data_IF_203231805550
#
_entry.id   IF_203231805550
#
_cell.length_a   1.000
_cell.length_b   1.000
_cell.length_c   1.000
_cell.angle_alpha   90.00
_cell.angle_beta   90.00
_cell.angle_gamma   90.00
#
_symmetry.space_group_name_H-M   'P 1'
#
loop_
_entity.id
_entity.type
_entity.pdbx_description
1 polymer ?
#
# COMPACT_ATOMS: atom_id res chain seq x y z
N UNK A 1 -25.11 -7.65 -8.17
CA UNK A 1 -24.16 -7.08 -9.28
C UNK A 1 -25.71 -6.75 -10.67
N UNK A 2 -25.40 -5.64 -11.10
CA UNK A 2 -26.50 -4.99 -12.34
C UNK A 2 -26.14 -6.02 -12.94
N UNK A 3 -27.48 -6.62 -13.71
CA UNK A 3 -27.04 -7.54 -15.10
C UNK A 3 -26.48 -7.08 -16.53
N UNK A 4 -26.43 -6.06 -16.58
CA UNK A 4 -25.76 -5.36 -17.31
C UNK A 4 -24.22 -5.26 -17.62
N UNK A 5 -23.67 -5.78 -16.40
CA UNK A 5 -22.06 -5.95 -15.80
C UNK A 5 -21.66 -7.27 -15.89
N UNK A 6 -23.06 -8.45 -16.26
CA UNK A 6 -22.65 -9.71 -16.26
C UNK A 6 -21.78 -9.96 -17.42
N UNK A 7 -22.41 -9.33 -18.78
CA UNK A 7 -21.36 -10.03 -19.89
C UNK A 7 -20.23 -9.67 -19.94
N UNK A 8 -19.94 -8.32 -19.56
CA UNK A 8 -18.68 -7.49 -19.25
C UNK A 8 -17.70 -8.11 -18.15
N UNK A 9 -18.35 -8.39 -16.78
CA UNK A 9 -17.20 -8.96 -15.94
C UNK A 9 -17.06 -10.62 -16.65
N UNK A 10 -17.58 -11.41 -17.26
CA UNK A 10 -17.26 -12.90 -18.01
C UNK A 10 -16.27 -12.45 -18.78
N UNK A 11 -16.59 -11.58 -19.68
CA UNK A 11 -15.07 -11.65 -20.53
C UNK A 11 -14.01 -11.04 -20.43
N UNK A 12 -13.81 -10.29 -19.04
CA UNK A 12 -12.45 -9.68 -17.90
C UNK A 12 -12.43 -10.98 -17.89
N UNK A 13 -12.97 -11.97 -17.23
CA UNK A 13 -12.23 -13.15 -16.62
C UNK A 13 -11.86 -13.94 -17.48
N UNK A 14 -12.74 -14.25 -18.37
CA UNK A 14 -12.02 -14.89 -20.01
C UNK A 14 -10.83 -14.58 -20.17
N UNK A 15 -10.27 -12.79 -20.15
CA UNK A 15 -9.28 -12.61 -21.14
C UNK A 15 -8.16 -12.70 -19.99
N UNK A 16 -8.31 -12.41 -18.57
CA UNK A 16 -7.33 -12.86 -17.54
C UNK A 16 -7.29 -13.63 -16.56
N UNK A 17 -7.76 -15.21 -17.25
CA UNK A 17 -7.46 -15.94 -16.34
C UNK A 17 -5.66 -16.21 -15.87
N UNK A 18 -6.18 -16.99 -14.52
CA UNK A 18 -5.23 -17.02 -13.58
C UNK A 18 -4.57 -15.96 -12.74
N UNK A 19 -5.61 -14.98 -12.79
CA UNK A 19 -5.34 -13.43 -12.05
C UNK A 19 -6.38 -13.48 -10.90
N UNK A 20 -6.32 -14.42 -10.10
CA UNK A 20 -7.32 -13.89 -8.94
C UNK A 20 -7.73 -12.42 -8.46
N UNK A 21 -6.57 -11.86 -8.09
CA UNK A 21 -6.53 -10.89 -6.91
C UNK A 21 -7.14 -9.84 -7.97
N UNK A 22 -6.81 -9.81 -9.04
CA UNK A 22 -6.80 -8.94 -10.30
C UNK A 22 -8.90 -9.18 -10.86
N UNK A 23 -9.00 -10.26 -10.60
CA UNK A 23 -10.64 -10.28 -10.95
C UNK A 23 -11.45 -10.21 -9.82
N UNK A 24 -10.76 -10.28 -8.44
CA UNK A 24 -11.39 -10.16 -6.60
C UNK A 24 -11.66 -8.76 -7.14
N UNK A 25 -10.64 -7.49 -7.07
CA UNK A 25 -10.68 -6.01 -7.22
C UNK A 25 -11.71 -5.82 -8.21
N UNK A 26 -11.66 -6.44 -9.51
CA UNK A 26 -12.94 -5.74 -10.64
C UNK A 26 -14.25 -6.08 -10.07
N UNK A 27 -14.20 -7.05 -9.34
CA UNK A 27 -15.78 -7.70 -8.88
C UNK A 27 -16.56 -6.59 -8.13
N UNK A 28 -15.20 -6.57 -6.99
CA UNK A 28 -15.76 -5.23 -6.15
C UNK A 28 -16.39 -4.21 -6.64
N UNK A 29 -15.01 -3.45 -7.75
CA UNK A 29 -15.62 -1.86 -8.36
C UNK A 29 -16.65 -2.50 -8.59
N UNK A 30 -17.09 -3.17 -9.82
CA UNK A 30 -18.13 -3.73 -10.80
C UNK A 30 -19.47 -3.48 -9.68
N UNK A 31 -19.49 -4.21 -8.67
CA UNK A 31 -20.73 -4.61 -7.98
C UNK A 31 -20.99 -3.04 -7.20
N UNK A 32 -20.24 -1.69 -7.12
CA UNK A 32 -20.33 -0.35 -6.92
C UNK A 32 -21.19 0.37 -7.97
N UNK A 33 -20.61 0.25 -9.12
CA UNK A 33 -20.90 1.14 -10.47
C UNK A 33 -22.20 1.27 -11.19
N UNK A 34 -22.82 -0.34 -10.60
CA UNK A 34 -24.34 -0.40 -11.77
C UNK A 34 -25.52 0.61 -11.44
N UNK A 35 -25.20 1.29 -10.44
CA UNK A 35 -26.40 2.59 -10.16
C UNK A 35 -25.31 3.36 -11.07
N UNK A 36 -24.90 3.85 -11.04
CA UNK A 36 -24.00 5.03 -11.74
C UNK A 36 -24.34 4.61 -13.11
N UNK A 37 -24.52 3.55 -14.05
CA UNK A 37 -24.38 3.01 -15.47
C UNK A 37 -25.83 3.21 -15.37
N UNK A 38 -26.86 3.05 -14.43
CA UNK A 38 -28.49 3.45 -14.64
C UNK A 38 -29.23 4.40 -14.79
N UNK A 39 -27.94 5.49 -14.01
CA UNK A 39 -28.25 6.83 -14.45
C UNK A 39 -27.40 7.53 -15.86
N UNK A 40 -26.49 7.02 -16.15
CA UNK A 40 -25.54 7.32 -17.06
C UNK A 40 -25.15 6.48 -18.14
N UNK A 41 -26.36 5.97 -18.87
CA UNK A 41 -26.30 4.71 -19.52
C UNK A 41 -25.27 4.75 -20.90
N UNK A 42 -24.97 6.29 -21.05
CA UNK A 42 -23.79 6.42 -22.29
C UNK A 42 -22.48 5.82 -22.13
N UNK A 43 -22.06 5.99 -21.08
CA UNK A 43 -21.03 5.53 -20.11
C UNK A 43 -20.76 3.77 -20.64
N UNK A 44 -21.97 2.78 -20.83
CA UNK A 44 -22.11 1.54 -21.00
C UNK A 44 -21.82 1.31 -23.28
N UNK A 45 -22.38 2.89 -23.63
CA UNK A 45 -22.06 2.53 -24.62
C UNK A 45 -21.19 2.93 -25.17
N UNK A 46 -20.39 3.66 -24.85
CA UNK A 46 -18.64 4.01 -25.10
C UNK A 46 -18.14 2.96 -24.16
N UNK A 47 -18.33 1.95 -23.75
CA UNK A 47 -17.56 1.25 -22.92
C UNK A 47 -16.45 1.33 -21.73
N UNK A 48 -17.21 2.62 -21.20
CA UNK A 48 -16.00 3.03 -20.46
C UNK A 48 -15.18 1.87 -19.09
N UNK A 49 -16.34 0.92 -18.43
CA UNK A 49 -15.89 0.10 -17.91
C UNK A 49 -15.18 -0.64 -18.48
N UNK A 50 -15.44 -1.16 -19.57
CA UNK A 50 -14.23 -2.11 -20.04
C UNK A 50 -12.90 -1.72 -20.38
N UNK A 51 -13.04 -0.48 -20.63
CA UNK A 51 -11.61 0.59 -21.16
C UNK A 51 -11.14 0.60 -19.82
N UNK A 52 -12.03 1.27 -18.87
CA UNK A 52 -11.04 1.37 -17.11
C UNK A 52 -10.73 0.11 -16.59
N UNK A 53 -11.20 -1.38 -16.77
CA UNK A 53 -10.66 -2.89 -16.53
C UNK A 53 -9.43 -2.83 -17.08
N UNK A 54 -9.14 -2.42 -18.54
CA UNK A 54 -7.62 -2.88 -19.53
C UNK A 54 -6.86 -2.23 -19.23
N UNK A 55 -5.88 -2.26 -18.65
CA UNK A 55 -4.47 -1.32 -18.88
C UNK A 55 -4.38 -0.96 -19.79
N UNK A 56 -4.08 0.59 -20.08
CA UNK A 56 -3.53 1.00 -21.53
C UNK A 56 -2.28 0.59 -21.56
N UNK A 57 -1.33 -0.10 -20.63
CA UNK A 57 0.14 -0.83 -21.21
C UNK A 57 0.29 -1.65 -19.98
N UNK A 58 0.99 -2.83 -20.15
CA UNK A 58 1.67 -3.64 -19.23
C UNK A 58 2.98 -3.86 -19.67
N UNK A 59 3.91 -3.76 -19.21
CA UNK A 59 5.82 -3.80 -19.55
C UNK A 59 5.67 -4.99 -18.37
N UNK A 60 6.20 -6.39 -18.91
CA UNK A 60 6.65 -7.43 -18.57
C UNK A 60 8.50 -7.52 -18.56
N UNK A 61 9.83 -7.48 -17.83
CA UNK A 61 10.79 -7.29 -18.38
C UNK A 61 11.72 -7.59 -17.55
N UNK A 62 12.99 -8.72 -18.11
CA UNK A 62 14.30 -9.57 -17.71
C UNK A 62 14.78 -8.37 -16.89
N UNK A 63 15.40 -8.93 -15.38
CA UNK A 63 16.30 -7.86 -14.86
C UNK A 63 17.54 -9.31 -13.98
N UNK A 64 18.54 -9.25 -15.06
CA UNK A 64 20.39 -9.56 -14.67
C UNK A 64 20.15 -8.75 -13.65
N UNK A 65 21.12 -9.16 -12.51
CA UNK A 65 22.22 -8.58 -11.90
C UNK A 65 23.10 -10.04 -11.07
N UNK A 66 23.81 -9.40 -10.81
CA UNK A 66 25.07 -9.79 -9.71
C UNK A 66 25.14 -10.05 -8.46
N UNK A 67 25.55 -10.57 -7.50
CA UNK A 67 24.92 -10.96 -6.40
C UNK A 67 26.71 -10.40 -5.87
N UNK A 68 26.82 -10.82 -4.19
CA UNK A 68 28.49 -9.81 -3.74
C UNK A 68 29.32 -11.50 -3.88
N UNK A 69 28.91 -12.39 -4.18
CA UNK A 69 29.85 -13.61 -4.31
C UNK A 69 30.18 -13.88 -5.87
N UNK A 70 29.22 -13.15 -6.70
CA UNK A 70 29.78 -12.75 -8.41
C UNK A 70 28.61 -13.50 -9.01
N UNK A 71 27.62 -14.90 -8.09
CA UNK A 71 26.48 -15.26 -9.08
C UNK A 71 25.51 -14.99 -9.46
N UNK A 72 24.92 -15.03 -11.00
CA UNK A 72 24.11 -14.28 -12.09
C UNK A 72 22.90 -14.92 -11.17
N UNK A 73 22.07 -13.69 -10.88
CA UNK A 73 20.38 -13.26 -10.40
C UNK A 73 20.04 -13.30 -11.73
N UNK A 74 18.10 -13.69 -11.94
CA UNK A 74 17.47 -13.33 -12.83
C UNK A 74 15.99 -13.27 -11.94
N UNK A 75 15.75 -11.91 -11.82
CA UNK A 75 14.35 -11.78 -11.96
C UNK A 75 13.32 -10.86 -12.77
N UNK A 76 12.14 -11.12 -12.69
CA UNK A 76 11.19 -10.46 -13.44
C UNK A 76 10.88 -9.06 -12.95
N UNK A 77 10.67 -8.07 -13.58
CA UNK A 77 10.63 -6.64 -13.22
C UNK A 77 8.68 -6.22 -14.41
N UNK A 78 8.22 -5.68 -13.31
CA UNK A 78 7.07 -5.40 -14.15
C UNK A 78 6.63 -3.48 -13.90
N UNK A 79 5.86 -2.91 -14.89
CA UNK A 79 5.16 -1.95 -14.85
C UNK A 79 3.71 -2.12 -15.64
N UNK A 80 2.41 -1.28 -14.93
CA UNK A 80 1.12 -1.96 -15.55
C UNK A 80 0.90 -0.22 -15.18
N UNK A 81 0.81 0.32 -16.10
CA UNK A 81 0.43 1.75 -16.55
C UNK A 81 -1.32 2.05 -16.97
N UNK A 82 -2.05 1.59 -15.87
CA UNK A 82 -3.53 1.67 -15.68
C UNK A 82 -4.09 2.39 -16.58
N UNK A 83 -4.50 3.49 -16.14
CA UNK A 83 -5.12 4.84 -16.04
C UNK A 83 -4.35 6.12 -16.33
N UNK A 84 -4.12 7.00 -17.53
CA UNK A 84 -4.11 7.98 -17.54
C UNK A 84 -5.09 9.90 -17.94
N UNK A 85 -5.81 9.47 -17.52
CA UNK A 85 -7.22 10.55 -17.70
C UNK A 85 -7.19 11.05 -17.15
N UNK A 86 -6.72 11.55 -15.84
CA UNK A 86 -6.84 12.66 -14.73
C UNK A 86 -5.36 13.32 -14.86
N UNK A 87 -3.78 12.45 -15.19
CA UNK A 87 -2.92 12.83 -15.33
C UNK A 87 -1.90 11.91 -15.45
N UNK A 88 -0.37 11.65 -15.90
CA UNK A 88 0.69 11.25 -15.36
C UNK A 88 0.08 9.37 -14.55
N UNK A 89 1.00 8.66 -15.13
CA UNK A 89 0.13 7.21 -14.59
C UNK A 89 1.26 7.55 -12.71
N UNK A 90 0.36 6.36 -11.68
CA UNK A 90 0.74 6.87 -10.42
C UNK A 90 0.57 6.23 -9.53
N UNK A 91 2.14 5.50 -8.84
CA UNK A 91 1.69 4.10 -8.21
C UNK A 91 3.61 3.58 -7.75
N UNK A 92 3.32 3.06 -6.64
CA UNK A 92 4.65 2.65 -6.17
C UNK A 92 4.91 1.31 -6.89
N UNK A 93 6.51 0.99 -6.34
CA UNK A 93 7.16 -0.34 -7.16
C UNK A 93 7.40 -1.04 -5.91
N UNK A 94 6.70 -2.57 -5.91
CA UNK A 94 7.06 -3.36 -4.57
C UNK A 94 8.43 -4.24 -4.88
N UNK A 95 9.10 -4.80 -4.24
CA UNK A 95 9.96 -6.29 -4.47
C UNK A 95 9.47 -7.13 -3.81
N UNK A 96 8.96 -7.84 -3.83
CA UNK A 96 8.53 -8.93 -2.42
C UNK A 96 8.75 -10.61 -3.61
N UNK A 97 9.09 -11.52 -3.00
CA UNK A 97 8.88 -13.03 -4.27
C UNK A 97 7.67 -13.58 -4.00
N UNK A 98 6.76 -12.86 -3.93
CA UNK A 98 5.09 -13.08 -4.41
C UNK A 98 4.54 -12.41 -5.51
N UNK A 99 5.56 -11.39 -5.86
CA UNK A 99 5.28 -10.10 -7.01
C UNK A 99 5.26 -10.90 -8.24
N UNK A 100 3.70 -11.15 -8.69
CA UNK A 100 3.22 -11.35 -10.28
C UNK A 100 2.30 -10.44 -10.87
N UNK A 101 1.76 -10.47 -12.18
CA UNK A 101 1.33 -9.64 -13.37
C UNK A 101 -0.33 -9.41 -12.66
N UNK A 102 -0.68 -10.70 -11.92
CA UNK A 102 -2.15 -10.60 -11.21
C UNK A 102 -2.11 -9.67 -10.12
N UNK A 103 -0.96 -9.62 -9.31
CA UNK A 103 -1.04 -8.86 -8.19
C UNK A 103 -0.33 -7.19 -8.73
N UNK A 104 0.14 -7.16 -9.74
CA UNK A 104 0.44 -5.58 -9.89
C UNK A 104 -0.66 -5.05 -10.73
N UNK A 105 -1.55 -5.95 -11.48
CA UNK A 105 -2.84 -5.32 -12.03
C UNK A 105 -3.52 -4.97 -10.86
N UNK A 106 -3.95 -5.70 -10.08
CA UNK A 106 -5.14 -5.82 -9.00
C UNK A 106 -4.79 -4.64 -8.39
N UNK A 107 -3.58 -4.38 -7.87
CA UNK A 107 -2.67 -2.92 -6.95
C UNK A 107 -2.86 -1.66 -8.31
N UNK A 108 -2.65 -1.86 -9.32
CA UNK A 108 -2.88 -0.62 -10.30
C UNK A 108 -4.06 -0.42 -10.57
N UNK A 109 -5.18 -0.95 -10.55
CA UNK A 109 -6.65 -1.27 -10.93
C UNK A 109 -6.95 -0.13 -9.63
N UNK A 110 -6.80 -0.79 -8.14
CA UNK A 110 -7.50 -0.05 -6.98
C UNK A 110 -6.57 1.38 -7.19
N UNK A 111 -5.33 1.47 -7.45
CA UNK A 111 -4.73 2.57 -7.62
C UNK A 111 -5.26 3.97 -8.53
N UNK A 112 -5.95 3.21 -9.40
CA UNK A 112 -6.97 4.45 -10.46
C UNK A 112 -7.82 5.52 -9.28
N UNK A 113 -8.71 4.46 -8.52
CA UNK A 113 -9.66 5.19 -8.26
C UNK A 113 -9.17 5.68 -6.49
N UNK A 114 -8.30 5.00 -6.11
CA UNK A 114 -7.53 6.03 -5.16
C UNK A 114 -6.67 7.38 -5.60
N UNK A 115 -6.36 7.23 -6.56
CA UNK A 115 -5.84 8.61 -6.86
C UNK A 115 -6.77 9.45 -7.25
N UNK A 116 -8.16 9.12 -7.98
CA UNK A 116 -9.02 10.41 -8.52
C UNK A 116 -9.84 10.92 -7.00
N UNK A 117 -9.99 9.83 -6.08
CA UNK A 117 -10.62 10.43 -4.96
C UNK A 117 -9.51 11.51 -4.45
N UNK A 118 -8.32 11.65 -4.67
CA UNK A 118 -7.40 13.06 -4.03
C UNK A 118 -8.19 13.91 -4.75
N UNK A 119 -8.13 14.56 -5.67
CA UNK A 119 -8.57 15.74 -6.22
C UNK A 119 -7.52 15.89 -7.32
N UNK A 120 -6.32 15.19 -7.09
CA UNK A 120 -4.69 16.07 -7.73
C UNK A 120 -5.42 14.87 -9.18
N UNK A 121 -4.46 15.53 -9.88
CA UNK A 121 -4.14 15.45 -11.44
C UNK A 121 -2.84 14.51 -11.58
N UNK A 122 -3.56 12.94 -11.44
CA UNK A 122 -2.48 11.75 -10.99
C UNK A 122 -3.44 10.26 -11.80
N UNK A 123 -3.09 9.79 -12.42
CA UNK A 123 -3.34 8.46 -13.22
C UNK A 123 -3.40 7.10 -12.07
N UNK A 124 -3.28 6.39 -12.07
CA UNK A 124 -3.44 4.82 -11.91
C UNK A 124 -2.14 4.09 -12.48
N UNK A 125 -1.25 3.49 -11.74
CA UNK A 125 -0.38 2.61 -12.00
C UNK A 125 0.34 1.89 -11.25
N UNK A 126 0.85 0.98 -11.07
CA UNK A 126 1.70 -0.34 -10.31
C UNK A 126 2.67 -0.85 -10.98
N UNK A 127 3.66 -1.02 -9.98
CA UNK A 127 5.12 -2.28 -11.03
C UNK A 127 5.50 -2.35 -9.81
N UNK A 128 6.89 -3.31 -9.95
CA UNK A 128 7.63 -4.13 -8.86
C UNK A 128 8.47 -5.34 -9.38
N UNK A 129 9.01 -6.09 -8.36
CA UNK A 129 9.58 -7.31 -8.99
C UNK A 129 9.24 -8.17 -8.08
N UNK A 130 9.69 -9.73 -8.26
CA UNK A 130 9.56 -11.10 -7.76
C UNK A 130 11.09 -10.51 -6.98
N UNK A 131 11.96 -10.10 -7.10
CA UNK A 131 13.02 -10.15 -6.41
C UNK A 131 12.90 -9.63 -4.76
N UNK A 132 13.28 -10.61 -3.80
CA UNK A 132 13.58 -10.56 -2.62
C UNK A 132 14.96 -10.03 -2.00
N UNK A 133 14.80 -8.03 -1.55
CA UNK A 133 15.57 -7.78 -0.42
C UNK A 133 15.60 -8.11 0.62
N UNK A 134 15.05 -8.84 1.16
CA UNK A 134 15.60 -9.68 2.70
C UNK A 134 16.79 -10.23 2.52
N UNK A 135 17.74 -10.56 3.34
CA UNK A 135 18.94 -10.59 3.70
C UNK A 135 20.22 -10.52 2.33
N UNK A 136 19.87 -9.58 1.74
CA UNK A 136 20.72 -8.99 0.65
C UNK A 136 21.59 -7.43 0.98
N UNK A 137 22.74 -7.62 0.42
CA UNK A 137 23.53 -6.95 0.88
C UNK A 137 22.92 -5.40 0.59
N UNK A 138 23.53 -3.45 0.98
CA UNK A 138 22.87 -2.56 0.50
C UNK A 138 23.59 -2.76 -1.40
N UNK A 139 24.64 -3.00 -1.33
CA UNK A 139 25.16 -3.36 -2.95
C UNK A 139 24.96 -4.22 -3.44
N UNK A 140 24.27 -5.40 -3.08
CA UNK A 140 23.23 -6.27 -3.90
C UNK A 140 21.50 -5.35 -4.32
N UNK A 141 21.35 -4.60 -3.64
CA UNK A 141 19.61 -3.62 -3.72
C UNK A 141 20.48 -2.85 -4.73
N UNK A 142 21.28 -1.70 -4.78
CA UNK A 142 21.99 -1.33 -5.74
C UNK A 142 21.83 -1.56 -6.76
N UNK A 143 22.75 -2.71 -7.09
CA UNK A 143 22.62 -3.32 -8.30
C UNK A 143 21.74 -3.97 -9.31
N UNK A 144 20.71 -4.82 -8.18
CA UNK A 144 19.10 -4.88 -8.64
C UNK A 144 18.66 -3.03 -9.00
N UNK A 145 18.40 -2.49 -8.62
CA UNK A 145 17.99 -1.16 -8.68
C UNK A 145 18.06 -0.50 -10.02
N UNK A 146 19.67 -0.81 -10.23
CA UNK A 146 20.18 -0.12 -11.28
C UNK A 146 20.30 -1.12 -12.37
N UNK A 147 19.97 -2.23 -12.75
CA UNK A 147 19.55 -2.97 -13.88
C UNK A 147 18.09 -3.34 -14.20
N UNK A 148 17.11 -2.77 -13.04
CA UNK A 148 16.11 -3.18 -13.06
C UNK A 148 15.69 -1.17 -13.94
N UNK A 149 16.26 -0.31 -13.68
CA UNK A 149 15.81 1.38 -13.86
C UNK A 149 16.63 1.18 -14.69
N UNK A 150 17.06 0.12 -15.65
CA UNK A 150 17.88 0.37 -17.04
C UNK A 150 17.13 -0.10 -18.16
N UNK A 151 15.90 -0.83 -17.72
CA UNK A 151 14.84 -0.68 -18.68
C UNK A 151 13.57 -0.16 -18.10
N UNK A 152 13.59 0.03 -16.50
CA UNK A 152 12.02 0.66 -16.75
C UNK A 152 12.24 2.10 -17.23
N UNK A 153 13.76 2.95 -17.01
CA UNK A 153 13.59 4.22 -17.28
C UNK A 153 12.90 4.95 -18.77
N UNK A 154 12.85 4.32 -19.44
CA UNK A 154 12.43 4.70 -20.63
C UNK A 154 10.89 4.84 -21.18
N UNK A 155 10.46 4.41 -19.86
CA UNK A 155 8.80 4.18 -19.56
C UNK A 155 8.57 5.23 -18.82
N UNK A 156 9.02 5.92 -18.29
CA UNK A 156 8.95 6.93 -17.09
C UNK A 156 8.83 8.13 -17.41
N UNK A 157 8.59 9.20 -16.49
CA UNK A 157 9.19 10.47 -16.59
C UNK A 157 7.93 11.39 -15.85
N UNK A 158 8.15 12.57 -15.46
CA UNK A 158 7.38 13.56 -14.58
C UNK A 158 5.66 13.50 -15.20
N UNK A 159 5.64 13.96 -16.73
CA UNK A 159 4.32 14.12 -17.02
C UNK A 159 3.86 12.52 -17.98
N UNK A 160 5.00 11.50 -17.97
CA UNK A 160 4.32 10.57 -18.28
C UNK A 160 3.89 9.35 -17.16
N UNK A 161 5.22 8.69 -15.97
CA UNK A 161 4.71 7.99 -15.14
C UNK A 161 5.80 8.08 -14.11
N UNK A 162 5.48 8.32 -12.74
CA UNK A 162 5.62 8.50 -11.63
C UNK A 162 5.46 7.72 -10.52
N UNK A 163 6.57 6.36 -10.26
CA UNK A 163 6.55 5.36 -9.30
C UNK A 163 7.04 6.15 -7.92
N UNK A 164 6.72 5.11 -6.65
CA UNK A 164 7.20 5.30 -5.34
C UNK A 164 7.24 4.31 -4.73
N UNK A 165 7.59 4.19 -3.45
CA UNK A 165 7.97 3.02 -2.71
C UNK A 165 6.31 2.39 -2.05
N UNK A 166 6.95 1.29 -1.84
CA UNK A 166 5.94 0.19 -1.88
C UNK A 166 6.59 -1.05 -0.73
N UNK A 167 6.17 -1.98 -0.38
CA UNK A 167 6.84 -2.95 0.45
C UNK A 167 7.77 -3.73 -0.39
N UNK A 168 8.56 -3.32 -0.17
CA UNK A 168 10.54 -4.04 -0.44
C UNK A 168 11.03 -2.67 -0.99
N UNK A 169 10.35 -1.49 -1.04
CA UNK A 169 11.25 -0.34 -1.62
C UNK A 169 10.96 0.92 -1.00
N UNK A 170 11.87 1.25 -0.07
CA UNK A 170 12.25 2.43 0.88
C UNK A 170 12.54 3.74 0.01
N UNK A 171 13.18 4.35 1.17
CA UNK A 171 13.92 5.98 0.89
C UNK A 171 15.75 5.21 0.10
N UNK A 172 15.84 3.92 0.59
CA UNK A 172 17.07 3.40 0.08
C UNK A 172 17.11 3.53 -1.27
N UNK A 173 16.24 2.41 -2.11
CA UNK A 173 16.06 2.24 -3.25
C UNK A 173 15.18 2.71 -3.99
N UNK A 174 14.53 3.93 -3.49
CA UNK A 174 14.08 5.20 -4.38
C UNK A 174 15.33 6.08 -4.46
N UNK A 175 16.42 6.32 -3.60
CA UNK A 175 17.84 6.57 -3.90
C UNK A 175 18.83 6.31 -5.36
N UNK A 176 18.83 4.48 -5.25
CA UNK A 176 19.19 3.95 -6.23
C UNK A 176 18.66 4.13 -6.97
N UNK A 177 17.46 3.59 -7.29
CA UNK A 177 16.30 4.16 -8.83
C UNK A 177 16.32 5.63 -9.21
N UNK A 178 16.85 6.75 -8.45
CA UNK A 178 16.66 7.65 -9.17
C UNK A 178 18.12 8.23 -9.88
N UNK A 179 19.16 7.57 -8.38
CA UNK A 179 20.60 7.79 -9.48
C UNK A 179 20.40 7.02 -10.33
N UNK A 180 20.41 6.04 -10.42
CA UNK A 180 20.55 5.59 -12.10
C UNK A 180 19.52 5.99 -13.17
N UNK A 181 18.08 6.39 -12.86
CA UNK A 181 17.23 6.98 -13.75
C UNK A 181 18.41 8.61 -14.56
N UNK A 182 18.81 8.96 -13.54
CA UNK A 182 19.32 10.18 -13.36
C UNK A 182 20.60 10.07 -14.77
N UNK A 183 21.37 8.96 -14.44
CA UNK A 183 22.31 8.53 -15.17
C UNK A 183 22.44 8.35 -16.76
N UNK A 184 20.99 6.90 -16.63
CA UNK A 184 20.83 7.21 -17.96
C UNK A 184 19.94 8.48 -18.73
N UNK A 185 19.41 9.17 -18.12
CA UNK A 185 18.34 9.94 -18.73
C UNK A 185 19.15 11.59 -19.09
N UNK A 186 20.49 11.20 -18.24
CA UNK A 186 21.44 12.79 -18.63
C UNK A 186 20.40 14.28 -18.19
N UNK A 187 19.41 13.86 -16.68
CA UNK A 187 18.61 14.85 -16.72
C UNK A 187 18.33 14.83 -15.29
N UNK A 188 18.57 16.00 -14.39
CA UNK A 188 17.83 15.95 -12.96
C UNK A 188 16.32 16.10 -13.11
N UNK A 189 15.50 15.11 -13.47
CA UNK A 189 14.23 15.17 -13.49
C UNK A 189 13.76 14.46 -12.09
N UNK A 190 13.21 15.71 -10.91
CA UNK A 190 12.77 15.41 -9.94
C UNK A 190 11.65 14.42 -10.12
N UNK A 191 10.55 15.72 -10.84
CA UNK A 191 9.56 14.77 -10.71
C UNK A 191 9.20 13.02 -11.08
N UNK A 192 10.30 12.44 -11.65
CA UNK A 192 10.07 10.79 -12.35
C UNK A 192 9.99 10.14 -10.80
N UNK A 193 9.74 10.70 -9.91
CA UNK A 193 10.24 9.64 -8.50
C UNK A 193 9.24 10.57 -7.33
N UNK A 194 8.64 10.12 -6.51
CA UNK A 194 8.07 10.40 -5.05
C UNK A 194 9.02 9.48 -4.10
N UNK A 195 8.64 9.88 -3.16
CA UNK A 195 9.27 8.93 -1.81
C UNK A 195 11.17 9.73 -1.52
N UNK A 196 11.44 10.56 -2.31
CA UNK A 196 13.06 11.14 -2.12
C UNK A 196 13.22 11.74 -0.77
N UNK A 197 14.49 11.39 -0.63
CA UNK A 197 15.05 11.81 0.55
C UNK A 197 15.17 13.65 0.23
N UNK A 198 15.01 14.43 1.44
CA UNK A 198 14.83 15.57 1.61
C UNK A 198 16.12 16.59 0.74
N UNK A 199 17.19 15.80 1.29
CA UNK A 199 18.31 16.92 0.35
C UNK A 199 18.00 16.70 -0.92
N UNK A 200 17.03 15.59 -1.73
CA UNK A 200 16.89 15.20 -3.19
C UNK A 200 16.18 15.58 -3.91
N UNK A 201 14.98 16.47 -3.26
CA UNK A 201 13.99 16.76 -4.11
C UNK A 201 12.70 15.95 -3.37
N UNK A 202 12.64 15.40 -2.31
CA UNK A 202 11.94 15.01 -0.85
C UNK A 202 10.93 15.52 -0.32
N UNK A 203 9.61 15.50 0.15
CA UNK A 203 8.69 15.86 0.00
C UNK A 203 8.83 16.14 1.97
N UNK A 204 8.71 16.81 2.93
CA UNK A 204 8.25 16.87 4.57
C UNK A 204 6.65 16.26 4.50
N UNK A 205 6.77 15.55 5.92
CA UNK A 205 4.83 15.11 5.87
C UNK A 205 5.23 13.74 4.81
N UNK A 206 5.89 13.57 3.82
CA UNK A 206 6.02 12.00 3.10
C UNK A 206 5.63 10.69 4.08
N UNK A 207 7.04 10.75 5.08
CA UNK A 207 6.84 9.60 5.96
C UNK A 207 5.47 9.36 6.70
N UNK A 208 5.15 10.17 7.27
CA UNK A 208 3.65 10.76 8.24
C UNK A 208 2.65 10.46 6.92
N UNK A 209 2.24 10.46 5.80
CA UNK A 209 1.04 11.03 5.35
C UNK A 209 0.34 10.27 5.29
N UNK A 210 0.42 8.54 4.80
CA UNK A 210 -0.57 7.76 4.51
C UNK A 210 -1.10 7.53 6.49
N UNK A 211 -0.44 6.94 7.51
CA UNK A 211 -0.80 7.16 8.68
C UNK A 211 -1.80 8.37 9.33
N UNK A 212 -1.32 9.69 8.84
CA UNK A 212 -1.35 11.38 9.29
C UNK A 212 -3.24 11.25 8.24
N UNK A 213 -3.37 11.09 7.24
CA UNK A 213 -4.36 10.90 6.76
C UNK A 213 -5.09 9.72 6.81
N UNK A 214 -5.17 8.71 7.34
CA UNK A 214 -5.81 7.53 8.08
C UNK A 214 -6.72 8.49 9.04
N UNK A 215 -5.57 8.85 10.20
CA UNK A 215 -6.01 9.68 11.60
C UNK A 215 -7.00 10.66 11.27
N UNK A 216 -6.68 11.69 9.92
CA UNK A 216 -8.04 12.61 10.05
C UNK A 216 -9.02 11.67 9.34
N UNK A 217 -8.90 10.53 8.06
CA UNK A 217 -10.14 10.18 7.85
C UNK A 217 -11.06 9.92 9.24
N UNK A 218 -10.42 8.98 9.72
CA UNK A 218 -11.37 8.48 11.48
C UNK A 218 -11.96 9.17 11.28
N UNK A 219 -11.13 10.75 11.85
CA UNK A 219 -11.71 11.77 13.06
C UNK A 219 -13.00 12.46 12.09
N UNK A 220 -12.74 12.27 11.15
CA UNK A 220 -14.11 13.06 10.14
C UNK A 220 -15.42 11.93 9.71
N UNK A 221 -14.96 10.90 10.27
CA UNK A 221 -15.82 9.79 9.91
C UNK A 221 -16.96 9.83 11.34
N UNK A 222 -15.99 9.85 12.70
CA UNK A 222 -16.69 10.02 13.52
C UNK A 222 -17.42 10.69 14.01
N UNK A 223 -16.58 12.26 13.81
CA UNK A 223 -17.48 13.40 13.80
C UNK A 223 -18.60 13.98 12.61
N UNK A 224 -18.72 12.82 11.91
CA UNK A 224 -20.14 12.93 10.71
C UNK A 224 -21.24 12.42 11.66
N UNK A 225 -21.01 11.14 12.43
CA UNK A 225 -22.02 10.78 13.60
C UNK A 225 -22.25 11.15 14.84
N UNK A 226 -21.16 12.76 15.04
CA UNK A 226 -21.46 13.43 16.86
C UNK A 226 -20.49 12.55 17.42
N UNK A 227 -19.24 11.65 17.16
CA UNK A 227 -18.19 11.49 17.71
C UNK A 227 -17.17 11.79 17.41
N UNK A 228 -16.14 11.50 18.31
CA UNK A 228 -14.74 12.26 18.34
C UNK A 228 -13.74 10.60 18.62
N UNK A 229 -12.61 11.23 18.42
CA UNK A 229 -11.15 9.78 18.63
C UNK A 229 -10.81 10.21 20.15
N UNK A 230 -11.23 11.44 21.11
CA UNK A 230 -10.72 11.55 22.38
C UNK A 230 -11.60 10.85 23.37
N UNK A 231 -10.51 10.14 23.88
CA UNK A 231 -10.43 9.30 24.78
C UNK A 231 -11.14 7.94 24.38
N UNK A 232 -11.45 7.17 22.94
CA UNK A 232 -11.40 6.09 22.42
C UNK A 232 -10.51 5.00 21.99
N UNK A 233 -10.52 4.02 22.83
CA UNK A 233 -9.61 2.80 22.42
C UNK A 233 -9.77 2.60 21.22
N UNK A 234 -8.27 2.76 20.51
CA UNK A 234 -7.63 1.60 19.23
C UNK A 234 -6.84 0.59 19.12
N UNK A 235 -7.38 -0.18 18.17
CA UNK A 235 -6.32 -1.19 17.67
C UNK A 235 -5.77 -0.70 16.58
N UNK A 236 -4.61 -1.11 16.07
CA UNK A 236 -4.34 -0.68 14.57
C UNK A 236 -2.84 -1.78 14.63
N UNK A 237 -3.32 -2.62 13.51
CA UNK A 237 -2.33 -3.70 13.16
C UNK A 237 -0.90 -3.14 12.14
N UNK A 238 -0.33 -3.98 12.25
CA UNK A 238 1.67 -3.33 11.92
C UNK A 238 2.15 -2.88 12.41
N UNK A 239 3.28 -2.58 12.17
CA UNK A 239 4.10 -2.30 13.00
C UNK A 239 5.48 -1.28 11.50
N UNK A 240 4.56 -1.27 10.59
CA UNK A 240 5.26 -0.58 9.31
C UNK A 240 5.03 0.77 9.75
N UNK A 241 5.39 1.55 8.61
CA UNK A 241 5.56 2.85 8.74
C UNK A 241 3.65 3.49 8.36
N UNK A 242 3.11 3.24 8.07
CA UNK A 242 1.38 3.36 7.97
C UNK A 242 1.25 2.83 9.33
N UNK A 243 1.32 1.84 9.99
CA UNK A 243 0.74 1.79 11.43
C UNK A 243 1.41 2.61 12.45
N UNK A 244 2.88 2.69 12.16
CA UNK A 244 3.52 3.93 13.37
C UNK A 244 2.81 5.08 13.21
N UNK A 245 2.60 5.96 12.21
CA UNK A 245 2.58 7.10 11.96
C UNK A 245 0.58 7.37 11.99
N UNK A 246 -0.12 6.55 11.77
CA UNK A 246 -1.25 5.89 12.51
C UNK A 246 -1.51 6.13 14.01
N UNK A 247 -0.87 5.72 14.35
CA UNK A 247 -0.63 5.72 15.77
C UNK A 247 -0.28 7.18 16.45
N UNK A 248 0.54 7.33 15.88
CA UNK A 248 1.07 8.74 16.10
C UNK A 248 -0.44 9.74 16.42
N UNK A 249 -0.40 9.89 14.83
CA UNK A 249 -1.65 10.71 14.37
C UNK A 249 -3.32 10.46 15.47
N UNK A 250 -3.66 9.45 15.70
CA UNK A 250 -4.80 8.86 16.46
C UNK A 250 -4.40 9.24 17.76
N UNK A 251 -3.26 9.06 18.63
CA UNK A 251 -2.54 9.63 19.80
C UNK A 251 -2.90 11.14 20.06
N UNK A 252 -2.13 12.16 18.89
CA UNK A 252 -2.83 13.08 18.85
C UNK A 252 -3.88 13.83 19.03
N UNK A 253 -4.76 13.10 18.22
CA UNK A 253 -5.94 13.66 18.56
C UNK A 253 -6.88 12.39 19.67
N UNK A 254 -6.06 12.59 20.49
CA UNK A 254 -6.56 12.07 21.92
C UNK A 254 -7.01 10.56 21.87
N UNK A 255 -7.02 9.46 20.88
CA UNK A 255 -7.21 8.41 20.94
C UNK A 255 -6.35 7.48 21.41
N UNK A 256 -6.58 6.88 22.13
CA UNK A 256 -5.58 5.81 22.91
C UNK A 256 -5.66 4.01 21.85
N UNK A 257 -4.43 4.24 21.49
CA UNK A 257 -4.42 2.81 20.82
C UNK A 257 -3.90 2.08 22.01
N UNK A 258 -4.00 0.74 22.33
CA UNK A 258 -3.82 -0.11 23.12
C UNK A 258 -3.30 -1.51 22.23
N UNK A 259 -3.39 -1.75 21.18
CA UNK A 259 -2.40 -3.07 20.52
C UNK A 259 -2.16 -2.60 19.46
N UNK A 260 -1.03 -3.40 19.03
CA UNK A 260 -0.43 -3.00 17.68
C UNK A 260 0.22 -4.60 17.43
N UNK A 261 0.64 -5.13 15.94
CA UNK A 261 0.91 -6.17 15.52
C UNK A 261 2.64 -6.57 14.66
N UNK A 262 2.63 -7.69 14.55
CA UNK A 262 3.29 -7.75 13.44
C UNK A 262 3.12 -9.36 12.87
N UNK A 263 3.86 -9.61 12.16
CA UNK A 263 3.68 -10.79 11.17
C UNK A 263 3.55 -12.23 11.90
N UNK A 264 4.40 -11.79 13.63
CA UNK A 264 4.25 -12.98 14.68
C UNK A 264 3.27 -12.82 15.85
N UNK A 265 2.93 -11.91 15.72
CA UNK A 265 2.09 -11.51 17.04
C UNK A 265 1.55 -10.27 17.48
N UNK A 266 1.03 -9.76 18.51
CA UNK A 266 0.41 -8.79 18.94
C UNK A 266 1.04 -8.42 20.10
N UNK A 267 1.25 -6.87 20.67
CA UNK A 267 1.53 -6.16 21.36
C UNK A 267 0.50 -5.39 22.19
N UNK A 268 -0.34 -5.95 23.42
CA UNK A 268 -1.31 -4.97 24.14
C UNK A 268 -0.52 -4.59 25.35
N UNK A 269 -0.76 -2.69 25.02
CA UNK A 269 -0.49 -2.03 26.64
C UNK A 269 -1.72 -1.78 26.65
N UNK A 270 -2.37 -1.55 28.07
CA UNK A 270 -3.17 -1.07 28.67
C UNK A 270 -3.17 0.30 28.56
N UNK A 271 -2.04 0.62 28.78
CA UNK A 271 -1.70 2.55 28.88
C UNK A 271 -1.76 3.29 27.95
N UNK A 272 -1.72 2.64 26.84
CA UNK A 272 -1.57 2.85 25.53
C UNK A 272 -0.09 2.90 24.93
N UNK A 273 0.34 1.99 23.17
CA UNK A 273 1.62 1.75 23.06
C UNK A 273 2.48 3.65 23.14
N UNK A 274 3.18 3.20 23.59
CA UNK A 274 4.53 3.42 23.72
C UNK A 274 5.61 4.10 22.17
N UNK A 275 5.18 5.23 21.47
CA UNK A 275 5.58 5.66 20.68
C UNK A 275 6.85 5.27 20.16
N UNK A 276 7.77 6.10 21.37
CA UNK A 276 8.97 6.30 20.81
C UNK A 276 9.90 5.30 20.89
N UNK A 277 9.36 4.33 21.87
CA UNK A 277 9.72 2.77 21.90
C UNK A 277 9.83 2.28 20.73
N UNK A 278 8.21 1.87 20.06
CA UNK A 278 8.07 2.10 18.69
C UNK A 278 8.60 1.39 18.05
N UNK A 279 8.82 3.12 17.89
CA UNK A 279 9.92 4.08 16.58
C UNK A 279 11.49 3.22 16.29
N UNK A 280 11.73 3.16 17.88
CA UNK A 280 13.15 3.02 18.02
C UNK A 280 13.23 1.26 17.52
N UNK A 281 12.72 0.12 18.06
CA UNK A 281 12.34 -1.00 17.71
C UNK A 281 12.27 -1.38 16.62
N UNK A 282 11.41 -0.94 15.68
CA UNK A 282 11.17 -1.02 14.33
C UNK A 282 12.24 0.02 12.87
N UNK A 283 11.99 1.56 13.79
CA UNK A 283 13.00 1.95 12.58
C UNK A 283 14.58 1.95 12.57
N UNK A 284 14.90 1.97 13.99
CA UNK A 284 16.38 1.96 13.72
C UNK A 284 16.86 0.74 14.63
N UNK A 285 16.56 -0.06 15.39
CA UNK A 285 17.07 -2.01 15.78
C UNK A 285 16.80 -2.45 14.60
N UNK A 286 15.05 -2.06 14.04
CA UNK A 286 15.07 -3.37 13.03
C UNK A 286 14.44 -4.44 13.58
N UNK A 287 13.65 -4.87 15.20
CA UNK A 287 13.22 -6.06 15.74
C UNK A 287 12.03 -6.25 15.23
N UNK A 288 12.01 -7.77 15.90
CA UNK A 288 10.37 -7.77 15.93
C UNK A 288 9.91 -7.37 17.16
N UNK A 289 8.17 -7.20 16.67
CA UNK A 289 7.77 -6.28 17.47
C UNK A 289 7.45 -6.52 19.37
N UNK A 290 7.83 -8.01 19.50
CA UNK A 290 8.06 -9.01 21.08
C UNK A 290 9.22 -8.47 21.84
N UNK A 291 9.93 -7.34 20.93
CA UNK A 291 11.13 -6.36 21.95
C UNK A 291 10.08 -5.18 22.49
N UNK A 292 8.96 -4.59 22.16
CA UNK A 292 8.95 -4.00 22.81
C UNK A 292 8.18 -4.31 24.53
N UNK A 293 7.89 -5.24 24.87
CA UNK A 293 7.50 -5.78 25.84
C UNK A 293 8.80 -6.03 27.21
N UNK A 294 10.24 -6.00 26.52
CA UNK A 294 11.07 -5.45 26.93
C UNK A 294 11.87 -4.40 27.50
N UNK A 295 11.63 -3.63 27.10
CA UNK A 295 11.18 -1.98 27.52
C UNK A 295 9.71 -1.70 27.93
N UNK A 296 8.25 -2.43 27.87
CA UNK A 296 7.10 -1.85 28.61
C UNK A 296 6.73 -2.89 29.38
N UNK A 297 7.39 -3.31 30.59
CA UNK A 297 7.31 -4.68 31.18
C UNK A 297 5.63 -4.59 31.66
N UNK A 298 5.01 -3.96 31.35
CA UNK A 298 3.50 -3.89 32.14
C UNK A 298 2.74 -4.32 30.74
N UNK A 299 3.53 -4.19 29.58
CA UNK A 299 2.46 -4.68 28.29
C UNK A 299 2.59 -5.81 28.07
N UNK A 300 1.45 -6.92 27.23
CA UNK A 300 1.84 -8.42 26.93
C UNK A 300 2.21 -8.49 25.16
N UNK A 301 2.76 -9.66 25.22
CA UNK A 301 2.91 -10.10 23.57
C UNK A 301 2.32 -11.03 23.49
N UNK A 302 1.16 -11.71 22.78
CA UNK A 302 1.06 -12.89 22.11
C UNK A 302 1.63 -12.93 20.81
N UNK A 303 2.33 -14.45 21.13
CA UNK A 303 2.86 -15.20 19.69
C UNK A 303 1.08 -15.40 18.76
N UNK A 304 1.55 -15.46 17.57
CA UNK A 304 0.21 -15.52 17.07
C UNK A 304 -0.83 -15.43 17.91
N UNK A 305 -1.25 -13.98 18.41
CA UNK A 305 -2.76 -13.45 18.30
C UNK A 305 -3.00 -12.96 17.38
N UNK A 306 -4.54 -13.00 17.53
CA UNK A 306 -5.49 -12.43 16.86
C UNK A 306 -5.59 -11.12 16.73
N UNK A 307 -5.26 -9.90 16.98
CA UNK A 307 -5.51 -8.02 17.01
C UNK A 307 -6.97 -8.19 17.35
N UNK A 308 -8.15 -8.41 16.51
CA UNK A 308 -9.35 -8.14 16.59
C UNK A 308 -10.33 -8.70 17.55
N UNK A 309 -9.76 -9.82 18.43
CA UNK A 309 -10.06 -10.28 19.79
C UNK A 309 -10.29 -9.49 20.88
N UNK A 310 -9.56 -8.44 20.74
CA UNK A 310 -8.84 -7.17 22.18
C UNK A 310 -10.34 -5.93 21.53
N UNK A 311 -11.14 -6.23 22.44
CA UNK A 311 -12.34 -5.35 22.45
C UNK A 311 -11.77 -3.58 22.52
N UNK A 312 -12.69 -2.83 21.52
CA UNK A 312 -12.10 -0.94 21.40
C UNK A 312 -13.30 -0.62 20.45
N UNK A 313 -13.10 0.47 20.29
CA UNK A 313 -14.11 1.31 19.30
C UNK A 313 -13.93 1.90 18.26
N UNK A 314 -12.61 1.92 18.05
CA UNK A 314 -11.90 1.89 16.36
C UNK A 314 -10.65 0.97 16.12
N UNK A 315 -11.02 0.41 15.03
CA UNK A 315 -10.28 -0.73 14.57
C UNK A 315 -8.97 -0.23 13.42
N UNK A 316 -7.86 0.15 13.08
CA UNK A 316 -7.62 0.75 12.18
C UNK A 316 -6.25 -0.45 11.27
N UNK A 317 -6.78 -0.95 10.36
CA UNK A 317 -5.96 -2.60 9.64
C UNK A 317 -5.14 -1.51 8.41
N UNK A 318 -3.69 -1.86 9.05
CA UNK A 318 -2.19 -1.21 8.44
C UNK A 318 -1.04 -2.42 8.16
N UNK A 319 -1.41 -3.43 7.73
CA UNK A 319 -0.51 -4.23 7.75
C UNK A 319 -0.52 -5.08 6.58
N UNK A 320 -1.46 -5.90 5.83
CA UNK A 320 -1.24 -6.98 4.88
C UNK A 320 -2.80 -6.89 4.37
N UNK A 321 -3.08 -7.00 2.83
CA UNK A 321 -3.97 -7.65 2.29
C UNK A 321 -5.00 -8.80 2.85
N UNK A 322 -6.29 -8.56 3.19
CA UNK A 322 -7.26 -9.93 3.51
C UNK A 322 -6.57 -10.36 5.54
N UNK A 323 -5.76 -9.52 5.97
CA UNK A 323 -5.93 -9.31 7.38
C UNK A 323 -6.97 -9.67 8.00
N UNK A 324 -7.94 -9.20 7.55
CA UNK A 324 -9.42 -8.80 8.53
C UNK A 324 -10.40 -9.72 7.89
N UNK A 325 -10.58 -11.00 8.80
CA UNK A 325 -11.84 -11.98 7.95
C UNK A 325 -13.43 -11.65 8.76
N UNK A 326 -14.13 -12.41 8.07
CA UNK A 326 -15.73 -11.85 8.93
C UNK A 326 -15.64 -12.54 10.25
N UNK A 327 -14.87 -13.53 10.62
CA UNK A 327 -15.02 -13.87 11.91
C UNK A 327 -14.58 -12.91 13.16
N UNK A 328 -12.97 -12.15 12.50
CA UNK A 328 -12.85 -11.09 12.91
C UNK A 328 -13.74 -9.97 13.34
N UNK A 329 -14.41 -9.54 11.83
CA UNK A 329 -15.45 -8.54 12.16
C UNK A 329 -16.27 -8.69 13.00
N UNK A 330 -16.84 -10.54 13.18
CA UNK A 330 -17.99 -10.39 14.15
C UNK A 330 -17.37 -10.12 15.49
N UNK A 331 -15.89 -10.61 15.70
CA UNK A 331 -15.66 -10.09 16.76
C UNK A 331 -15.11 -8.63 17.24
N UNK A 332 -15.07 -7.76 16.62
CA UNK A 332 -14.88 -6.26 17.00
C UNK A 332 -16.40 -6.13 16.88
N UNK A 333 -17.57 -6.56 16.52
CA UNK A 333 -19.11 -5.86 16.17
C UNK A 333 -19.50 -6.64 18.03
N UNK A 334 -19.04 -7.60 18.33
CA UNK A 334 -19.09 -7.98 20.53
C UNK A 334 -18.41 -7.03 20.99
N UNK A 335 -16.77 -6.90 20.58
CA UNK A 335 -16.25 -5.90 21.46
C UNK A 335 -16.81 -4.65 21.66
N UNK A 336 -18.18 -4.31 20.32
CA UNK A 336 -18.05 -2.56 20.74
C UNK A 336 -17.44 -1.52 19.67
N UNK A 337 -16.83 -2.10 18.89
CA UNK A 337 -16.34 -1.96 17.52
C UNK A 337 -17.33 -0.16 16.70
N UNK A 338 -16.99 0.56 16.50
CA UNK A 338 -17.76 2.06 16.39
C UNK A 338 -17.71 2.31 14.75
N UNK A 339 -16.13 2.30 15.02
CA UNK A 339 -15.40 2.37 12.96
C UNK A 339 -14.39 1.35 12.69
N UNK A 340 -14.20 1.14 11.18
CA UNK A 340 -13.06 0.42 11.31
C UNK A 340 -12.61 1.35 9.65
N UNK A 341 -10.95 1.95 9.72
CA UNK A 341 -10.42 2.62 8.46
C UNK A 341 -9.61 1.92 8.26
N UNK A 342 -9.37 1.63 7.09
CA UNK A 342 -8.55 0.75 6.17
C UNK A 342 -7.30 1.61 5.96
N UNK A 343 -6.06 1.49 6.42
CA UNK A 343 -4.90 1.92 6.05
C UNK A 343 -3.93 0.97 5.32
N UNK A 344 -4.17 -0.15 5.50
CA UNK A 344 -3.41 -1.37 3.91
C UNK A 344 -4.64 -1.34 3.11
N UNK A 345 -3.80 -2.14 1.82
CA UNK A 345 -4.69 -1.87 0.77
C UNK A 345 -6.00 -3.36 0.36
N UNK A 346 -6.67 -3.32 0.63
CA UNK A 346 -7.86 -4.36 0.86
C UNK A 346 -7.16 -5.62 1.76
N UNK A 347 -7.25 -4.93 3.00
CA UNK A 347 -7.04 -5.33 4.69
C UNK A 347 -8.04 -6.61 4.78
#
# INVERSE_FOLDING_TARGET
>A
MDEKLESTLWNIQQRNLGEPEFIQAVKEVLGSVGVVLAKYPKFAEQKIIERICEPERQVIFRVPWQDDQGEVHINRGFRVQFNSALGPFKGGLRFHPSVNLSIVKFLGFEQIFKNALTGMPIGGGKGGSDFDPKGRSDDEVMRFCQSFMTELSRHLGEYTDVPAGDVGVGKREIGFLFGQYKRISNRYESGVLTGKGLSYGGALVRTEATGYGLGYFVQEMLAARGESLEGKTCLVSGAGNVAIYAIEKVTQLGGKVVACSDSKGVVYDEAGIDLPTLKRIKEVERLPIESYCKSRKQSHYQAGGNLWEIKCDVAIPCATQNELTGKDADALLRGGCLAVAEGANMP
#
